data_IF_648311453453
#
_entry.id   IF_648311453453
#
_cell.length_a   1.000
_cell.length_b   1.000
_cell.length_c   1.000
_cell.angle_alpha   90.00
_cell.angle_beta   90.00
_cell.angle_gamma   90.00
#
_symmetry.space_group_name_H-M   'P 1'
#
loop_
_entity.id
_entity.type
_entity.pdbx_description
1 polymer ?
#
# COMPACT_ATOMS: atom_id res chain seq x y z
N UNK A 1 2.78 24.75 -9.22
CA UNK A 1 1.63 24.29 -8.01
C UNK A 1 1.33 23.05 -7.19
N UNK A 2 2.02 23.62 -6.14
CA UNK A 2 2.61 22.25 -5.11
C UNK A 2 1.34 22.60 -3.94
N UNK A 3 0.07 21.79 -3.82
CA UNK A 3 -1.13 22.45 -2.67
C UNK A 3 0.16 21.74 -1.46
N UNK A 4 1.11 22.28 -0.91
CA UNK A 4 1.28 22.03 0.73
C UNK A 4 0.32 22.64 1.27
N UNK A 5 -0.28 21.33 2.02
CA UNK A 5 -1.52 21.91 3.51
C UNK A 5 -0.69 21.88 4.53
N UNK A 6 -0.89 22.50 5.23
CA UNK A 6 -0.41 23.42 6.23
C UNK A 6 -1.14 22.80 7.29
N UNK A 7 -0.68 21.85 7.76
CA UNK A 7 -0.56 21.08 9.44
C UNK A 7 -0.18 21.74 10.24
N UNK A 8 -1.53 22.41 10.91
CA UNK A 8 -1.67 23.56 11.92
C UNK A 8 -1.50 22.39 13.40
N UNK A 9 -0.35 22.45 14.42
CA UNK A 9 -0.29 22.22 15.86
C UNK A 9 -1.07 20.51 16.33
N UNK A 10 0.50 20.22 16.82
CA UNK A 10 0.33 19.14 17.86
C UNK A 10 1.83 18.59 17.16
N UNK A 11 3.42 17.71 18.83
CA UNK A 11 4.73 17.80 18.62
C UNK A 11 5.18 16.47 17.57
N UNK A 12 4.01 16.09 16.22
CA UNK A 12 4.02 15.10 15.79
C UNK A 12 5.04 15.16 14.49
N UNK A 13 5.67 15.88 14.26
CA UNK A 13 6.59 16.62 13.22
C UNK A 13 7.79 15.97 12.98
N UNK A 14 8.27 14.81 13.78
CA UNK A 14 9.15 14.04 13.86
C UNK A 14 9.38 12.82 13.62
N UNK A 15 8.61 12.26 13.13
CA UNK A 15 8.03 10.79 11.83
C UNK A 15 7.99 11.47 10.33
N UNK A 16 8.83 12.14 9.90
CA UNK A 16 8.50 12.88 8.79
C UNK A 16 10.01 11.89 7.68
N UNK A 17 10.13 9.96 8.53
CA UNK A 17 11.26 9.51 8.01
C UNK A 17 10.93 9.11 6.75
N UNK A 18 11.26 8.83 5.80
CA UNK A 18 11.43 8.36 4.26
C UNK A 18 11.46 7.10 4.38
N UNK A 19 10.17 6.50 4.65
CA UNK A 19 10.01 5.03 4.71
C UNK A 19 10.70 4.22 3.81
N UNK A 20 11.50 3.67 3.55
CA UNK A 20 11.90 2.55 2.63
C UNK A 20 11.34 1.64 2.04
N UNK A 21 11.70 0.57 1.49
CA UNK A 21 10.96 -0.05 1.09
C UNK A 21 10.79 -1.37 1.87
N UNK A 22 11.99 -1.78 2.82
CA UNK A 22 12.37 -2.45 3.47
C UNK A 22 11.34 -2.33 4.63
N UNK A 23 11.03 -1.06 5.12
CA UNK A 23 10.22 -0.77 6.47
C UNK A 23 8.32 -1.30 5.82
N UNK A 24 8.13 -0.90 4.70
CA UNK A 24 7.20 -0.76 4.11
C UNK A 24 6.73 -2.34 4.40
N UNK A 25 7.70 -3.57 3.71
CA UNK A 25 7.45 -5.23 3.39
C UNK A 25 7.72 -5.20 5.09
N UNK A 26 8.41 -5.18 5.89
CA UNK A 26 8.40 -5.54 7.25
C UNK A 26 7.07 -4.95 8.02
N UNK A 27 6.48 -4.06 7.53
CA UNK A 27 4.95 -3.46 8.13
C UNK A 27 3.84 -4.57 7.56
N UNK A 28 3.96 -4.99 6.36
CA UNK A 28 3.03 -5.85 5.61
C UNK A 28 3.08 -7.28 6.05
N UNK A 29 4.30 -7.82 6.23
CA UNK A 29 4.46 -9.39 6.95
C UNK A 29 4.03 -9.26 8.30
N UNK A 30 4.48 -7.75 8.77
CA UNK A 30 4.11 -8.44 10.42
C UNK A 30 2.59 -8.22 10.83
N UNK A 31 1.44 -7.97 10.10
CA UNK A 31 0.18 -7.28 9.86
C UNK A 31 -0.37 -8.73 8.60
N UNK A 32 0.21 -9.73 8.33
CA UNK A 32 -0.24 -10.31 7.42
C UNK A 32 -1.38 -11.31 7.85
N UNK A 33 -1.53 -11.68 9.43
CA UNK A 33 -2.40 -12.56 9.89
C UNK A 33 -3.46 -11.35 9.93
N UNK A 34 -3.36 -10.66 10.70
CA UNK A 34 -4.73 -9.48 10.12
C UNK A 34 -4.91 -8.97 8.46
N UNK A 35 -4.61 -9.04 7.85
CA UNK A 35 -4.73 -8.75 6.49
C UNK A 35 -5.25 -10.11 5.98
N UNK A 36 -4.97 -11.30 6.46
CA UNK A 36 -5.97 -12.21 5.79
C UNK A 36 -7.69 -12.41 6.65
N UNK A 37 -7.16 -12.27 7.88
CA UNK A 37 -8.50 -12.43 8.57
C UNK A 37 -9.64 -11.27 8.39
N UNK A 38 -9.24 -10.04 8.53
CA UNK A 38 -9.90 -8.84 8.79
C UNK A 38 -10.11 -8.55 7.74
N UNK A 39 -8.80 -8.36 6.43
CA UNK A 39 -9.47 -7.75 5.16
C UNK A 39 -9.25 -8.68 4.11
N UNK A 40 -9.26 -9.82 3.89
CA UNK A 40 -9.40 -11.13 3.17
C UNK A 40 -8.45 -11.30 2.34
N UNK A 41 -7.23 -10.81 2.48
CA UNK A 41 -6.47 -10.22 1.59
C UNK A 41 -5.55 -11.97 1.52
N UNK A 42 -5.63 -11.96 0.01
CA UNK A 42 -4.65 -13.46 -0.40
C UNK A 42 -3.51 -13.45 -0.80
N UNK A 43 -3.09 -12.02 -1.38
CA UNK A 43 -1.91 -11.64 -1.65
C UNK A 43 -1.83 -10.03 -1.52
N UNK A 44 -0.17 -9.93 -0.94
CA UNK A 44 -0.11 -8.24 -0.72
C UNK A 44 1.21 -8.29 -1.58
N UNK A 45 1.89 -6.96 -2.38
CA UNK A 45 3.12 -6.83 -2.48
C UNK A 45 3.39 -5.19 -2.83
N UNK A 46 4.09 -4.29 -2.66
CA UNK A 46 4.70 -3.43 -2.70
C UNK A 46 5.15 -3.31 -4.32
N UNK A 47 4.81 -2.19 -5.13
CA UNK A 47 5.12 -2.59 -6.61
C UNK A 47 5.28 -0.79 -6.95
N UNK A 48 5.63 -0.39 -8.17
CA UNK A 48 5.87 0.98 -8.36
C UNK A 48 6.96 1.58 -7.88
N UNK A 49 6.87 2.68 -8.04
CA UNK A 49 8.37 3.93 -7.45
C UNK A 49 9.19 2.98 -6.30
N UNK A 50 8.17 2.79 -5.21
CA UNK A 50 8.58 2.72 -4.12
C UNK A 50 9.50 1.32 -4.42
N UNK A 51 9.24 0.31 -4.86
CA UNK A 51 9.74 -1.46 -5.37
C UNK A 51 10.91 -1.17 -6.06
N UNK A 52 11.13 0.27 -6.72
CA UNK A 52 12.15 0.33 -7.49
C UNK A 52 13.40 1.58 -7.16
N UNK A 53 13.13 1.60 -5.47
CA UNK A 53 13.28 2.39 -4.92
C UNK A 53 13.81 4.32 -6.18
N UNK A 54 13.39 4.59 -6.49
CA UNK A 54 12.40 5.87 -7.21
C UNK A 54 11.59 7.05 -6.52
N UNK A 55 11.39 6.57 -5.43
CA UNK A 55 10.15 7.25 -4.63
C UNK A 55 10.64 8.69 -4.08
N UNK A 56 10.23 9.94 -4.18
CA UNK A 56 10.47 11.55 -2.98
C UNK A 56 9.98 11.24 -2.46
N UNK A 57 10.19 12.36 -1.56
CA UNK A 57 9.63 13.36 -0.67
C UNK A 57 8.05 13.03 -0.59
N UNK A 58 7.06 12.35 -0.11
CA UNK A 58 5.69 13.01 -0.21
C UNK A 58 4.92 11.96 -1.41
N UNK A 59 5.62 10.74 -2.00
CA UNK A 59 5.19 9.99 -2.88
C UNK A 59 4.01 9.14 -2.14
N UNK A 60 2.96 8.50 -2.72
CA UNK A 60 2.38 7.94 -2.57
C UNK A 60 2.83 5.97 -2.70
N UNK A 61 2.36 5.78 -1.60
CA UNK A 61 2.90 3.73 -1.78
C UNK A 61 1.63 3.38 -2.15
N UNK A 62 2.54 2.46 -3.69
CA UNK A 62 1.82 1.61 -4.83
C UNK A 62 1.45 0.16 -4.36
N UNK A 63 0.77 -0.25 -3.68
CA UNK A 63 0.39 -1.60 -3.47
C UNK A 63 -0.57 -2.83 -3.77
N UNK A 64 0.18 -3.67 -4.26
CA UNK A 64 -0.49 -4.68 -5.14
C UNK A 64 -1.78 -5.57 -3.65
N UNK A 65 -3.04 -5.30 -4.36
CA UNK A 65 -3.57 -6.31 -3.53
C UNK A 65 -4.35 -7.56 -4.43
N UNK A 66 -4.23 -8.94 -3.85
CA UNK A 66 -5.38 -9.75 -4.19
C UNK A 66 -6.02 -9.88 -2.94
N UNK A 67 -7.59 -10.24 -3.29
CA UNK A 67 -8.36 -10.00 -2.45
C UNK A 67 -9.14 -11.57 -2.76
N UNK A 68 -9.68 -12.59 -1.96
CA UNK A 68 -10.54 -13.77 -1.41
C UNK A 68 -11.58 -13.31 -2.03
N UNK A 69 -12.36 -14.18 -3.49
CA UNK A 69 -13.58 -14.01 -3.67
C UNK A 69 -14.59 -14.34 -3.32
N UNK A 70 -14.52 -14.77 -1.53
CA UNK A 70 -15.83 -14.83 -0.96
C UNK A 70 -16.27 -13.87 -0.20
N UNK A 71 -15.35 -12.51 -0.47
CA UNK A 71 -16.06 -11.00 -0.26
C UNK A 71 -17.26 -10.47 -0.60
N UNK A 72 -18.52 -10.35 -0.13
CA UNK A 72 -19.53 -9.85 -0.90
C UNK A 72 -19.36 -8.14 -0.48
N UNK A 73 -18.94 -7.32 0.17
CA UNK A 73 -18.87 -6.27 -0.29
C UNK A 73 -17.29 -5.42 -0.33
N UNK A 74 -16.29 -5.30 -1.14
CA UNK A 74 -15.25 -5.90 -1.87
C UNK A 74 -14.83 -4.07 -1.78
N UNK A 75 -15.52 -3.26 -1.84
CA UNK A 75 -15.35 -2.01 -2.09
C UNK A 75 -15.00 -1.22 -0.44
N UNK A 76 -15.66 -1.50 0.03
CA UNK A 76 -15.76 -1.06 1.86
C UNK A 76 -14.30 -1.68 2.35
N UNK A 77 -14.28 -3.11 2.42
CA UNK A 77 -12.85 -3.72 2.78
C UNK A 77 -11.67 -2.94 2.11
N UNK A 78 -11.88 -2.75 0.41
CA UNK A 78 -10.81 -1.83 -0.07
C UNK A 78 -10.63 -0.64 0.44
N UNK A 79 -11.41 0.04 0.60
CA UNK A 79 -11.67 1.61 1.65
C UNK A 79 -10.67 1.39 3.21
N UNK A 80 -11.16 0.54 4.15
CA UNK A 80 -10.63 0.26 4.83
C UNK A 80 -9.22 -0.47 5.09
N UNK A 81 -9.16 -1.32 4.13
CA UNK A 81 -7.62 -1.55 3.82
C UNK A 81 -6.66 -0.60 3.59
N UNK A 82 -7.44 0.18 2.36
CA UNK A 82 -6.04 1.09 2.00
C UNK A 82 -6.15 2.28 3.55
N UNK A 83 -7.18 2.50 4.43
CA UNK A 83 -6.98 3.62 5.53
C UNK A 83 -6.18 2.77 6.48
N UNK A 84 -6.17 1.85 7.02
CA UNK A 84 -5.18 1.01 7.31
C UNK A 84 -3.54 1.27 7.44
N UNK A 85 -4.05 0.65 5.92
CA UNK A 85 -2.04 0.84 5.44
C UNK A 85 -1.85 2.38 5.47
N UNK A 86 -2.55 3.36 5.08
CA UNK A 86 -1.88 4.83 5.54
C UNK A 86 -1.28 5.08 6.47
N UNK A 87 -2.23 4.44 7.43
CA UNK A 87 -2.12 4.90 9.28
C UNK A 87 -1.15 4.36 9.33
N UNK A 88 -0.70 3.12 9.12
CA UNK A 88 0.80 2.65 9.15
C UNK A 88 2.08 2.56 8.23
N UNK A 89 1.82 3.49 7.04
CA UNK A 89 2.88 3.77 6.49
C UNK A 89 2.99 5.07 7.09
N UNK A 90 2.18 6.11 7.58
CA UNK A 90 2.35 8.05 7.62
C UNK A 90 1.95 8.57 6.44
N UNK A 91 1.82 8.07 5.42
CA UNK A 91 1.42 8.44 4.20
C UNK A 91 0.39 7.99 3.23
N UNK A 92 0.24 8.42 1.55
CA UNK A 92 -1.38 8.12 1.22
C UNK A 92 -1.13 7.19 0.34
N UNK A 93 -1.64 5.73 0.65
CA UNK A 93 -1.38 4.00 0.06
C UNK A 93 -2.59 4.27 -1.29
N UNK A 94 -2.18 3.64 -2.78
CA UNK A 94 -2.81 3.48 -4.30
C UNK A 94 -3.02 1.87 -3.90
N UNK A 95 -4.33 1.24 -3.53
CA UNK A 95 -4.37 -0.34 -3.79
C UNK A 95 -4.86 -0.44 -5.11
N UNK A 96 -3.76 -1.63 -5.73
CA UNK A 96 -3.89 -1.90 -6.91
C UNK A 96 -4.25 -3.31 -6.96
N UNK A 97 -5.46 -3.56 -7.96
CA UNK A 97 -5.65 -4.84 -7.60
C UNK A 97 -5.78 -5.47 -8.72
N UNK A 98 -4.75 -6.98 -9.00
CA UNK A 98 -4.42 -7.65 -10.21
C UNK A 98 -5.55 -8.15 -11.25
N UNK A 99 -6.47 -8.15 -11.00
CA UNK A 99 -7.78 -8.30 -11.68
C UNK A 99 -7.90 -7.68 -12.66
N UNK A 100 -8.07 -5.98 -12.34
CA UNK A 100 -8.37 -4.86 -12.68
C UNK A 100 -6.92 -4.88 -14.11
N UNK A 101 -5.97 -5.22 -13.76
CA UNK A 101 -4.64 -5.19 -14.93
C UNK A 101 -4.97 -4.77 -16.12
N UNK A 102 -4.50 -4.58 -16.80
CA UNK A 102 -4.80 -4.86 -18.24
C UNK A 102 -3.43 -5.78 -18.58
N UNK A 103 -3.84 -7.13 -19.70
CA UNK A 103 -3.03 -7.77 -19.72
C UNK A 103 -1.81 -7.65 -19.97
N UNK A 104 -1.02 -6.20 -21.05
CA UNK A 104 -0.18 -5.71 -21.01
C UNK A 104 1.12 -5.27 -19.94
N UNK A 105 0.01 -4.69 -19.10
CA UNK A 105 0.62 -4.31 -17.55
C UNK A 105 0.66 -5.05 -16.75
N UNK A 106 0.02 -6.35 -16.63
CA UNK A 106 -0.14 -6.77 -15.94
C UNK A 106 1.21 -8.05 -15.16
N UNK A 107 1.98 -8.53 -16.74
CA UNK A 107 2.82 -9.39 -16.35
C UNK A 107 4.04 -8.34 -15.94
N UNK A 108 4.29 -7.09 -16.21
CA UNK A 108 5.21 -6.18 -16.15
C UNK A 108 5.27 -6.26 -14.17
N UNK A 109 3.83 -5.46 -13.83
CA UNK A 109 3.54 -5.37 -12.29
C UNK A 109 3.54 -6.57 -11.70
N UNK A 110 3.45 -7.96 -12.56
CA UNK A 110 3.68 -8.54 -11.22
C UNK A 110 5.18 -9.21 -11.16
N UNK A 111 5.63 -9.11 -12.05
CA UNK A 111 7.44 -9.04 -12.25
C UNK A 111 8.29 -8.33 -11.81
N UNK A 112 7.32 -7.15 -11.75
CA UNK A 112 8.27 -5.86 -10.38
C UNK A 112 7.79 -6.03 -8.77
N UNK A 113 6.83 -6.43 -8.67
CA UNK A 113 6.19 -6.46 -7.20
C UNK A 113 6.79 -7.08 -6.11
N UNK A 114 7.01 -6.93 -5.02
CA UNK A 114 7.81 -7.85 -4.12
C UNK A 114 6.67 -8.31 -3.17
N UNK A 115 6.20 -9.75 -3.00
CA UNK A 115 5.53 -9.93 -2.16
C UNK A 115 5.98 -9.98 -0.91
N UNK A 116 4.55 -9.76 0.33
CA UNK A 116 4.88 -9.86 1.70
C UNK A 116 4.34 -11.29 2.41
N UNK A 117 3.03 -11.83 1.71
CA UNK A 117 2.07 -12.36 2.04
C UNK A 117 1.46 -12.93 1.01
#
# INVERSE_FOLDING_TARGET
MTFKKPCDNGPICLFYTMFNKDDILSILKNNSEILRRDYHVQKIGLFGSCARNEQRSGSDVDILVEFDFSIENIFEVKSKLRKYLSEQFGCEVDLCRIKYLKPYAREIVLREAIYAV
#
